data_IF_892594044371
#
_entry.id   IF_892594044371
#
_cell.length_a   1.000
_cell.length_b   1.000
_cell.length_c   1.000
_cell.angle_alpha   90.00
_cell.angle_beta   90.00
_cell.angle_gamma   90.00
#
_symmetry.space_group_name_H-M   'P 1'
#
loop_
_entity.id
_entity.type
_entity.pdbx_description
1 polymer ?
#
# COMPACT_ATOMS: atom_id res chain seq x y z
N UNK A 1 5.23 20.75 21.01
CA UNK A 1 4.51 21.30 19.92
C UNK A 1 3.14 21.73 19.82
N UNK A 2 2.43 20.25 19.86
CA UNK A 2 0.52 20.01 20.33
C UNK A 2 0.46 20.67 20.64
N UNK A 3 0.86 20.90 22.35
CA UNK A 3 0.11 21.90 22.86
C UNK A 3 -0.05 23.09 22.26
N UNK A 4 0.82 24.04 21.86
CA UNK A 4 0.77 25.31 21.46
C UNK A 4 -0.49 25.44 20.32
N UNK A 5 -0.86 23.83 20.16
CA UNK A 5 -1.94 24.04 18.91
C UNK A 5 -3.55 23.94 19.72
N UNK A 6 -3.58 23.76 20.74
CA UNK A 6 -4.77 23.89 21.71
C UNK A 6 -4.85 25.48 22.32
N UNK A 7 -6.06 25.76 22.67
CA UNK A 7 -5.97 27.35 22.48
C UNK A 7 -5.83 27.78 23.58
N UNK A 8 -5.93 26.86 24.78
CA UNK A 8 -6.48 27.21 26.08
C UNK A 8 -4.96 27.88 27.10
N UNK A 9 -3.39 27.78 26.49
CA UNK A 9 -2.51 28.11 27.74
C UNK A 9 -2.28 29.19 27.91
N UNK A 10 -1.98 29.63 28.75
CA UNK A 10 -1.57 30.78 29.31
C UNK A 10 -0.20 31.07 28.38
N UNK A 11 -0.30 32.85 28.44
CA UNK A 11 0.87 33.23 27.49
C UNK A 11 2.20 32.81 28.31
N UNK A 12 2.89 32.64 29.70
CA UNK A 12 3.98 32.04 30.33
C UNK A 12 4.20 30.87 29.84
N UNK A 13 3.51 29.95 29.70
CA UNK A 13 3.63 28.50 29.59
C UNK A 13 3.81 28.59 27.44
N UNK A 14 3.16 29.17 27.16
CA UNK A 14 3.27 29.35 25.40
C UNK A 14 4.51 30.08 25.03
N UNK A 15 5.30 31.18 25.85
CA UNK A 15 6.77 31.95 25.94
C UNK A 15 7.45 30.53 25.80
N UNK A 16 7.73 29.73 27.27
CA UNK A 16 8.45 28.65 27.17
C UNK A 16 8.91 27.54 26.27
N UNK A 17 7.53 27.14 26.25
CA UNK A 17 7.35 25.97 24.53
C UNK A 17 8.13 26.58 23.86
N UNK A 18 7.82 28.11 23.45
CA UNK A 18 8.26 28.58 22.36
C UNK A 18 9.78 28.79 22.29
N UNK A 19 10.38 29.55 23.49
CA UNK A 19 11.77 29.19 23.89
C UNK A 19 12.26 27.54 23.46
N UNK A 20 11.85 26.25 23.73
CA UNK A 20 12.22 24.90 24.27
C UNK A 20 12.11 24.38 22.25
N UNK A 21 11.10 24.96 22.03
CA UNK A 21 11.02 24.55 19.84
C UNK A 21 12.09 25.16 19.81
N UNK A 22 12.69 26.47 19.58
CA UNK A 22 13.95 26.64 19.05
C UNK A 22 15.09 26.43 19.28
N UNK A 23 15.25 25.84 20.68
CA UNK A 23 16.54 25.57 20.73
C UNK A 23 16.35 23.74 20.60
N UNK A 24 15.25 23.52 20.20
CA UNK A 24 15.24 22.31 19.77
C UNK A 24 15.08 22.29 18.03
N UNK A 25 15.36 22.84 17.35
CA UNK A 25 15.47 23.43 15.68
C UNK A 25 17.01 23.78 15.41
N UNK A 26 17.71 24.20 16.44
CA UNK A 26 19.08 24.37 16.52
C UNK A 26 19.95 23.18 16.67
N UNK A 27 19.59 22.51 17.85
CA UNK A 27 19.70 20.67 17.86
C UNK A 27 19.54 19.48 16.77
N UNK A 28 18.48 20.13 16.03
CA UNK A 28 18.04 19.48 14.72
C UNK A 28 18.85 19.84 13.70
N UNK A 29 18.73 21.18 13.60
CA UNK A 29 19.92 21.01 12.53
C UNK A 29 22.04 20.90 12.93
N UNK A 30 21.83 21.11 13.86
CA UNK A 30 22.96 20.34 14.20
C UNK A 30 23.11 19.01 13.60
N UNK A 31 22.42 18.32 14.01
CA UNK A 31 22.34 16.57 13.93
C UNK A 31 21.80 16.40 12.64
N UNK A 32 21.84 16.90 11.72
CA UNK A 32 21.87 17.04 10.10
C UNK A 32 23.15 17.13 9.59
N UNK A 33 24.04 18.04 10.37
CA UNK A 33 25.23 18.37 9.98
C UNK A 33 26.78 17.43 10.59
N UNK A 34 26.22 16.96 12.04
CA UNK A 34 26.74 15.65 12.82
C UNK A 34 27.58 14.78 11.63
N UNK A 35 26.89 13.80 10.64
CA UNK A 35 27.72 13.05 10.11
C UNK A 35 29.04 13.37 9.49
N UNK A 36 28.80 14.89 8.99
CA UNK A 36 30.25 15.38 8.21
C UNK A 36 31.35 15.79 8.86
N UNK A 37 30.57 16.59 10.11
CA UNK A 37 31.82 16.88 10.98
C UNK A 37 31.97 15.48 12.18
N UNK A 38 31.57 14.41 12.07
CA UNK A 38 31.99 13.79 13.51
C UNK A 38 31.36 13.92 14.71
N UNK A 39 30.48 15.11 15.01
CA UNK A 39 30.02 15.19 16.12
C UNK A 39 28.95 14.14 16.63
N UNK A 40 28.99 14.27 17.99
CA UNK A 40 28.37 13.06 18.42
C UNK A 40 27.07 14.75 19.35
N UNK A 41 25.57 14.70 19.19
CA UNK A 41 25.00 15.26 19.29
C UNK A 41 23.97 14.87 21.00
N UNK A 42 23.87 15.51 21.76
CA UNK A 42 23.23 14.85 22.58
C UNK A 42 21.66 16.16 22.39
N UNK A 43 20.74 15.65 23.08
CA UNK A 43 19.46 16.70 23.61
C UNK A 43 19.59 16.40 24.95
N UNK A 44 19.55 17.76 25.39
CA UNK A 44 19.68 18.21 27.24
C UNK A 44 18.41 17.73 27.63
N UNK A 45 18.06 17.11 28.93
CA UNK A 45 17.08 16.58 29.66
C UNK A 45 16.01 17.76 29.63
N UNK A 46 15.99 18.61 30.01
CA UNK A 46 15.08 20.28 30.05
C UNK A 46 14.31 20.25 28.95
N UNK A 47 14.86 19.69 27.67
CA UNK A 47 14.12 19.65 26.40
C UNK A 47 13.51 18.18 26.04
N UNK A 48 13.99 17.34 26.72
CA UNK A 48 13.17 16.06 26.99
C UNK A 48 11.48 16.09 27.17
N UNK A 49 11.05 15.26 26.36
CA UNK A 49 8.95 15.17 26.66
C UNK A 49 8.83 14.19 27.93
N UNK A 50 8.12 15.09 28.69
CA UNK A 50 8.26 14.26 29.89
C UNK A 50 6.42 13.11 29.18
N UNK A 51 5.47 13.41 28.23
CA UNK A 51 4.39 13.19 28.27
C UNK A 51 4.09 13.29 26.71
N UNK A 52 3.35 12.26 26.08
CA UNK A 52 3.36 12.21 24.52
C UNK A 52 1.62 12.28 24.24
N UNK A 53 1.23 12.92 23.03
CA UNK A 53 0.45 13.07 22.77
C UNK A 53 -0.53 11.89 22.86
N UNK A 54 -1.61 11.48 22.87
CA UNK A 54 -2.01 9.88 22.56
C UNK A 54 -2.21 9.57 20.92
N UNK A 55 -2.21 10.18 20.53
CA UNK A 55 -2.08 9.72 18.84
C UNK A 55 -0.37 9.52 18.51
N UNK A 56 0.30 9.74 19.23
CA UNK A 56 1.48 9.39 18.93
C UNK A 56 2.20 7.74 19.50
N UNK A 57 1.07 7.36 20.57
CA UNK A 57 1.20 6.26 20.88
C UNK A 57 2.14 5.24 21.61
N UNK A 58 2.64 6.33 22.75
CA UNK A 58 3.96 6.49 23.46
C UNK A 58 3.47 6.64 24.61
N UNK A 59 3.54 5.53 25.58
CA UNK A 59 3.82 5.93 27.18
C UNK A 59 5.09 6.72 28.01
N UNK A 60 4.58 7.97 28.89
CA UNK A 60 2.86 7.90 29.54
C UNK A 60 2.49 9.04 28.50
N UNK A 61 1.33 8.87 28.30
CA UNK A 61 0.49 9.89 27.59
C UNK A 61 -0.08 11.32 27.67
N UNK A 62 -0.55 11.51 26.95
CA UNK A 62 -2.18 12.43 27.68
C UNK A 62 -2.86 12.74 26.34
N UNK A 63 -4.30 13.06 26.28
CA UNK A 63 -5.16 13.41 25.55
C UNK A 63 -5.15 14.51 24.88
N UNK A 64 -4.78 14.67 23.82
CA UNK A 64 -4.49 15.98 22.89
C UNK A 64 -5.68 16.12 22.47
N UNK A 65 -6.68 17.78 23.22
CA UNK A 65 -7.40 18.70 22.61
C UNK A 65 -7.02 18.76 20.94
N UNK A 66 -5.72 18.87 20.59
CA UNK A 66 -5.62 20.01 19.47
C UNK A 66 -6.31 19.41 17.99
N UNK A 67 -6.42 19.94 17.19
CA UNK A 67 -6.62 19.24 15.52
C UNK A 67 -6.12 17.69 15.28
N UNK A 68 -5.02 17.49 15.68
CA UNK A 68 -4.03 16.27 15.57
C UNK A 68 -5.16 14.82 16.13
N UNK A 69 -4.87 15.48 17.82
CA UNK A 69 -5.62 14.65 18.10
C UNK A 69 -7.56 14.80 18.15
N UNK A 70 -7.78 15.76 17.57
CA UNK A 70 -9.15 15.25 17.15
C UNK A 70 -9.60 14.31 16.20
N UNK A 71 -8.76 14.25 15.02
CA UNK A 71 -8.47 13.58 13.82
C UNK A 71 -7.93 12.51 14.24
N UNK A 72 -7.53 12.03 14.99
CA UNK A 72 -6.88 10.64 15.95
C UNK A 72 -8.14 10.31 16.47
N UNK A 73 -8.84 10.89 16.94
CA UNK A 73 -10.06 10.12 17.75
C UNK A 73 -10.86 9.78 16.81
N UNK A 74 -11.24 10.72 16.02
CA UNK A 74 -12.54 10.40 14.72
C UNK A 74 -12.24 9.38 13.89
N UNK A 75 -10.83 8.86 12.96
CA UNK A 75 -10.22 8.17 12.59
C UNK A 75 -10.57 6.84 13.59
N UNK A 76 -9.94 6.49 14.70
CA UNK A 76 -10.42 5.88 15.78
C UNK A 76 -11.60 5.24 15.93
N UNK A 77 -12.60 5.83 16.55
CA UNK A 77 -13.53 5.80 16.05
C UNK A 77 -14.49 4.71 15.18
N UNK A 78 -14.01 5.58 13.79
CA UNK A 78 -14.77 4.66 12.75
C UNK A 78 -13.62 3.77 12.32
N UNK A 79 -12.81 3.21 13.14
CA UNK A 79 -12.18 1.97 12.99
C UNK A 79 -12.98 0.62 14.01
N UNK A 80 -13.36 1.19 15.26
CA UNK A 80 -14.06 0.61 15.90
C UNK A 80 -15.34 0.27 15.88
N UNK A 81 -16.18 0.92 15.10
CA UNK A 81 -17.64 0.62 14.14
C UNK A 81 -16.94 -0.41 13.45
N UNK A 82 -17.76 -1.95 13.59
CA UNK A 82 -17.57 -2.67 12.66
C UNK A 82 -17.70 -1.91 10.66
N UNK A 83 -16.65 -1.46 10.00
CA UNK A 83 -16.52 -0.58 8.66
C UNK A 83 -17.83 -1.28 8.31
N UNK A 84 -18.47 0.20 7.27
CA UNK A 84 -19.17 -0.49 6.21
C UNK A 84 -18.28 -1.38 5.38
N UNK A 85 -18.89 -2.47 5.59
CA UNK A 85 -18.70 -4.17 4.39
C UNK A 85 -18.58 -3.52 3.38
N UNK A 86 -16.74 -3.79 2.62
CA UNK A 86 -16.25 -2.96 1.36
C UNK A 86 -16.88 -3.98 0.42
N UNK A 87 -17.90 -3.42 -0.05
CA UNK A 87 -18.64 -4.16 -1.42
C UNK A 87 -17.73 -4.02 -2.37
N UNK A 88 -17.32 -5.18 -2.92
CA UNK A 88 -16.57 -5.84 -3.75
C UNK A 88 -17.49 -5.24 -5.11
N UNK A 89 -16.47 -4.31 -5.95
CA UNK A 89 -17.18 -4.22 -7.44
C UNK A 89 -16.41 -4.04 -8.58
N UNK A 90 -16.79 -5.24 -9.71
CA UNK A 90 -15.44 -5.50 -10.16
C UNK A 90 -15.70 -4.33 -11.45
N UNK A 91 -14.95 -4.32 -12.49
CA UNK A 91 -14.32 -3.43 -13.69
C UNK A 91 -15.12 -4.13 -14.99
N UNK A 92 -16.40 -2.96 -14.98
CA UNK A 92 -17.60 -3.74 -16.26
C UNK A 92 -16.28 -3.95 -17.38
N UNK A 93 -15.24 -3.72 -17.90
CA UNK A 93 -14.89 -3.49 -19.11
C UNK A 93 -13.87 -4.75 -18.95
N UNK A 94 -13.80 -5.32 -17.80
CA UNK A 94 -13.38 -7.03 -17.70
C UNK A 94 -14.36 -7.98 -17.61
N UNK A 95 -15.15 -7.75 -17.23
CA UNK A 95 -16.83 -8.43 -17.07
C UNK A 95 -17.01 -8.87 -18.05
N UNK A 96 -17.16 -8.18 -18.85
CA UNK A 96 -18.12 -7.36 -20.27
C UNK A 96 -17.71 -8.83 -21.06
N UNK A 97 -16.33 -8.99 -21.07
CA UNK A 97 -15.54 -9.82 -21.90
C UNK A 97 -16.20 -11.00 -21.96
N UNK A 98 -16.88 -11.88 -23.40
CA UNK A 98 -16.96 -13.36 -23.44
C UNK A 98 -15.65 -13.89 -22.85
N UNK A 99 -15.39 -14.59 -22.32
CA UNK A 99 -14.16 -15.67 -22.02
C UNK A 99 -14.58 -16.41 -22.15
N UNK A 100 -14.22 -17.72 -23.06
CA UNK A 100 -14.46 -19.05 -23.25
C UNK A 100 -14.39 -20.30 -21.89
N UNK A 101 -15.25 -20.59 -22.29
CA UNK A 101 -15.50 -21.64 -20.87
C UNK A 101 -14.74 -22.40 -20.18
N UNK A 102 -13.71 -22.89 -21.38
CA UNK A 102 -12.32 -23.36 -20.86
C UNK A 102 -11.20 -23.01 -20.27
N UNK A 103 -10.80 -21.70 -20.67
CA UNK A 103 -10.12 -20.46 -19.74
C UNK A 103 -10.50 -20.90 -18.34
N UNK A 104 -12.02 -20.44 -18.03
CA UNK A 104 -12.81 -20.48 -16.95
C UNK A 104 -12.69 -21.27 -15.87
N UNK A 105 -12.76 -22.75 -16.81
CA UNK A 105 -12.81 -23.82 -16.03
C UNK A 105 -10.81 -23.95 -15.62
N UNK A 106 -10.06 -24.07 -16.13
CA UNK A 106 -8.97 -24.06 -16.05
C UNK A 106 -8.41 -22.94 -15.14
N UNK A 107 -8.93 -21.66 -15.44
CA UNK A 107 -8.30 -20.82 -14.09
C UNK A 107 -9.15 -21.11 -12.74
N UNK A 108 -9.99 -21.62 -13.28
CA UNK A 108 -10.62 -22.02 -11.45
C UNK A 108 -10.30 -22.84 -10.92
N UNK A 109 -9.42 -24.29 -11.24
CA UNK A 109 -8.64 -25.11 -10.92
C UNK A 109 -7.68 -24.51 -10.42
N UNK A 110 -6.82 -23.70 -11.32
CA UNK A 110 -5.24 -22.87 -10.75
C UNK A 110 -5.91 -22.59 -9.76
N UNK A 111 -6.63 -21.73 -9.58
CA UNK A 111 -7.00 -20.80 -8.35
C UNK A 111 -7.97 -20.96 -7.26
N UNK A 112 -7.94 -22.26 -7.18
CA UNK A 112 -7.99 -23.28 -6.08
C UNK A 112 -6.96 -23.78 -5.33
N UNK A 113 -6.06 -24.13 -6.42
CA UNK A 113 -4.45 -24.53 -6.33
C UNK A 113 -4.08 -23.51 -5.07
N UNK A 114 -3.83 -22.46 -6.11
CA UNK A 114 -3.51 -21.22 -5.36
C UNK A 114 -3.94 -20.54 -4.06
N UNK A 115 -5.24 -21.22 -3.54
CA UNK A 115 -6.03 -20.84 -2.38
C UNK A 115 -4.84 -21.84 -1.45
N UNK A 116 -4.68 -23.25 -2.13
CA UNK A 116 -4.28 -23.91 -1.06
C UNK A 116 -2.70 -23.32 -0.36
N UNK A 117 -2.33 -23.38 -1.63
CA UNK A 117 -0.79 -23.05 -1.27
C UNK A 117 -0.37 -21.88 -0.63
N UNK A 118 -0.85 -20.76 -0.60
CA UNK A 118 -1.13 -19.69 0.04
C UNK A 118 -1.50 -19.42 1.06
N UNK A 119 -2.38 -20.56 1.79
CA UNK A 119 -2.85 -20.98 3.27
C UNK A 119 -2.21 -21.30 3.87
N UNK A 120 -1.26 -22.46 3.25
CA UNK A 120 -0.05 -23.22 4.03
C UNK A 120 1.17 -21.95 4.06
N UNK A 121 1.37 -21.18 3.16
CA UNK A 121 2.49 -19.86 3.06
C UNK A 121 1.92 -18.87 4.13
N UNK A 122 0.68 -18.46 4.49
CA UNK A 122 0.35 -17.71 5.30
C UNK A 122 0.61 -17.96 6.73
N UNK A 123 1.06 -19.52 7.25
CA UNK A 123 1.02 -20.13 8.36
C UNK A 123 2.33 -19.93 9.13
N UNK A 124 3.44 -19.61 8.23
CA UNK A 124 4.99 -19.23 8.06
C UNK A 124 5.00 -18.08 9.29
N UNK A 125 6.22 -18.17 10.05
CA UNK A 125 6.30 -17.42 11.27
C UNK A 125 7.07 -16.08 10.39
N UNK A 126 8.21 -16.65 9.61
CA UNK A 126 8.76 -15.54 9.16
C UNK A 126 8.13 -14.49 7.97
N UNK A 127 8.43 -13.24 8.38
CA UNK A 127 7.48 -12.66 6.99
C UNK A 127 8.53 -12.63 6.12
N UNK A 128 9.90 -12.57 6.08
CA UNK A 128 10.92 -12.17 4.94
C UNK A 128 10.88 -13.85 3.77
N UNK A 129 10.81 -14.62 4.58
CA UNK A 129 10.59 -16.00 4.39
C UNK A 129 9.29 -15.98 3.27
N UNK A 130 8.30 -16.04 4.35
CA UNK A 130 7.01 -15.65 3.73
C UNK A 130 6.78 -14.82 2.02
N UNK A 131 7.26 -13.60 1.95
CA UNK A 131 7.07 -12.97 1.29
C UNK A 131 7.52 -12.77 0.19
N UNK A 132 9.19 -13.80 -0.15
CA UNK A 132 10.10 -14.79 -0.78
C UNK A 132 9.17 -15.39 -1.61
N UNK A 133 8.79 -16.28 -0.92
CA UNK A 133 7.68 -18.17 -1.35
C UNK A 133 6.52 -17.07 -2.04
N UNK A 134 5.93 -16.27 -1.68
CA UNK A 134 4.40 -15.40 -2.04
C UNK A 134 5.05 -15.16 -3.74
N UNK A 135 6.08 -14.26 -3.72
CA UNK A 135 6.96 -13.86 -5.45
C UNK A 135 6.65 -15.01 -6.26
N UNK A 136 7.47 -16.11 -5.84
CA UNK A 136 7.92 -17.53 -6.33
C UNK A 136 6.59 -18.21 -7.09
N UNK A 137 5.24 -17.82 -6.21
CA UNK A 137 4.05 -18.62 -6.74
C UNK A 137 3.52 -17.80 -7.28
N UNK A 138 3.21 -16.18 -7.06
CA UNK A 138 2.96 -15.46 -8.24
C UNK A 138 3.56 -15.65 -9.60
N UNK A 139 5.04 -16.08 -9.08
CA UNK A 139 5.84 -16.46 -10.85
C UNK A 139 5.11 -17.28 -11.41
N UNK A 140 5.37 -18.79 -10.66
CA UNK A 140 4.83 -19.45 -11.15
C UNK A 140 3.46 -19.66 -12.14
N UNK A 141 2.20 -19.00 -11.25
CA UNK A 141 1.23 -18.67 -12.21
C UNK A 141 1.16 -17.42 -13.35
N UNK A 142 2.06 -16.63 -13.36
CA UNK A 142 2.58 -15.38 -14.43
C UNK A 142 3.15 -16.55 -15.53
N UNK A 143 4.23 -17.57 -15.32
CA UNK A 143 4.61 -18.29 -16.49
C UNK A 143 3.43 -18.85 -17.03
N UNK A 144 2.75 -19.79 -15.82
CA UNK A 144 1.36 -20.36 -17.01
C UNK A 144 0.42 -19.77 -17.63
N UNK A 145 0.08 -18.32 -17.18
CA UNK A 145 -0.52 -16.82 -18.21
C UNK A 145 0.46 -16.58 -19.54
N UNK A 146 1.44 -16.01 -19.07
CA UNK A 146 2.13 -15.53 -20.04
C UNK A 146 3.50 -16.49 -20.98
N UNK A 147 3.42 -17.76 -20.22
CA UNK A 147 4.27 -18.75 -20.98
C UNK A 147 5.79 -18.10 -21.19
N UNK A 148 5.92 -17.07 -20.09
CA UNK A 148 7.18 -16.19 -20.12
C UNK A 148 7.27 -15.46 -18.82
N UNK A 149 8.25 -15.17 -18.82
CA UNK A 149 8.20 -14.24 -16.55
C UNK A 149 7.31 -13.09 -17.04
N UNK A 150 7.57 -12.19 -17.57
CA UNK A 150 6.80 -11.11 -17.80
C UNK A 150 5.86 -11.06 -19.31
N UNK A 151 4.68 -10.26 -19.48
CA UNK A 151 3.86 -10.24 -20.17
C UNK A 151 4.54 -9.44 -21.53
N UNK A 152 5.48 -8.84 -21.46
CA UNK A 152 6.30 -8.25 -22.55
C UNK A 152 7.13 -9.36 -23.34
N UNK A 153 7.57 -10.23 -22.69
CA UNK A 153 8.01 -11.22 -23.18
C UNK A 153 7.28 -12.59 -23.92
N UNK A 154 6.00 -12.47 -23.53
CA UNK A 154 4.91 -13.67 -23.75
C UNK A 154 5.05 -13.94 -25.71
N UNK A 155 5.28 -15.03 -25.96
CA UNK A 155 5.49 -15.59 -27.47
C UNK A 155 3.92 -15.09 -28.01
N UNK A 156 2.80 -15.73 -26.97
CA UNK A 156 1.53 -15.49 -27.54
C UNK A 156 1.04 -14.37 -27.62
N UNK A 157 -0.19 -14.57 -28.81
CA UNK A 157 -0.74 -13.51 -29.06
C UNK A 157 -1.53 -12.68 -27.87
N UNK A 158 -1.61 -10.95 -28.67
CA UNK A 158 -1.96 -10.70 -27.42
C UNK A 158 -3.53 -9.87 -26.75
N UNK A 159 -4.37 -10.61 -28.11
CA UNK A 159 -5.61 -10.65 -28.32
C UNK A 159 -5.86 -12.29 -27.03
N UNK A 160 -5.42 -12.71 -27.27
CA UNK A 160 -5.38 -14.48 -26.24
C UNK A 160 -5.25 -13.94 -24.86
N UNK A 161 -4.04 -13.23 -24.76
CA UNK A 161 -3.41 -12.74 -23.26
C UNK A 161 -4.59 -12.24 -22.30
N UNK A 162 -4.83 -10.93 -23.26
CA UNK A 162 -5.78 -10.20 -23.08
C UNK A 162 -7.56 -10.87 -22.43
N UNK A 163 -7.65 -11.91 -23.31
CA UNK A 163 -8.99 -13.19 -23.17
C UNK A 163 -8.76 -13.94 -21.53
N UNK A 164 -7.67 -14.52 -21.46
CA UNK A 164 -7.06 -15.19 -20.67
C UNK A 164 -7.12 -14.15 -19.09
N UNK A 165 -5.94 -13.40 -19.34
CA UNK A 165 -6.44 -12.42 -18.60
C UNK A 165 -7.91 -11.81 -17.65
N UNK A 166 -9.00 -11.68 -18.90
CA UNK A 166 -10.03 -11.43 -18.37
C UNK A 166 -10.58 -12.70 -17.50
N UNK A 167 -10.23 -13.88 -17.94
CA UNK A 167 -10.69 -15.25 -17.28
C UNK A 167 -10.07 -15.10 -16.01
N UNK A 168 -8.79 -14.78 -15.86
CA UNK A 168 -8.13 -14.55 -14.43
C UNK A 168 -8.70 -13.83 -13.71
N UNK A 169 -9.46 -12.88 -13.77
CA UNK A 169 -9.95 -11.76 -13.17
C UNK A 169 -11.66 -11.50 -12.74
N UNK A 170 -12.18 -12.33 -13.85
CA UNK A 170 -13.75 -12.59 -13.75
C UNK A 170 -13.34 -13.54 -12.76
N UNK A 171 -13.00 -15.19 -12.49
CA UNK A 171 -12.94 -16.36 -11.55
C UNK A 171 -12.45 -15.64 -10.10
N UNK A 172 -11.70 -14.64 -10.40
CA UNK A 172 -11.07 -14.01 -8.66
C UNK A 172 -12.04 -13.58 -8.09
N UNK A 173 -12.54 -12.24 -8.94
CA UNK A 173 -13.61 -11.42 -8.53
C UNK A 173 -15.25 -11.94 -8.07
N UNK A 174 -15.68 -13.66 -8.98
CA UNK A 174 -16.80 -14.02 -8.60
C UNK A 174 -16.14 -14.68 -7.36
N UNK A 175 -14.88 -15.62 -6.77
CA UNK A 175 -15.14 -16.19 -5.76
C UNK A 175 -14.65 -14.78 -4.88
N UNK A 176 -14.04 -13.88 -4.95
CA UNK A 176 -14.31 -12.96 -4.11
C UNK A 176 -15.71 -12.29 -3.09
N UNK A 177 -16.17 -11.54 -4.31
CA UNK A 177 -17.79 -11.27 -4.02
C UNK A 177 -18.74 -12.46 -3.29
N UNK A 178 -18.20 -13.34 -3.81
CA UNK A 178 -19.29 -14.94 -2.48
C UNK A 178 -18.83 -14.85 -1.43
N UNK A 179 -17.64 -14.80 -1.03
CA UNK A 179 -17.02 -14.53 0.03
C UNK A 179 -16.87 -13.15 0.94
N UNK A 180 -16.96 -12.20 0.17
CA UNK A 180 -16.98 -10.82 0.62
C UNK A 180 -15.31 -10.24 0.76
N UNK A 181 -14.34 -11.13 0.32
CA UNK A 181 -13.43 -11.04 0.76
C UNK A 181 -12.09 -10.35 -0.35
N UNK A 182 -12.08 -8.63 0.02
CA UNK A 182 -11.31 -8.06 -0.67
C UNK A 182 -10.05 -8.34 -0.59
N UNK A 183 -9.26 -8.96 -0.06
CA UNK A 183 -7.65 -9.37 0.10
C UNK A 183 -7.57 -10.81 -1.00
N UNK A 184 -8.85 -11.41 -1.91
CA UNK A 184 -8.71 -12.64 -2.05
C UNK A 184 -8.53 -11.58 -4.12
N UNK A 185 -8.73 -10.46 -4.08
CA UNK A 185 -8.69 -10.34 -5.31
C UNK A 185 -7.23 -9.23 -6.08
N UNK A 186 -6.21 -9.55 -5.04
CA UNK A 186 -4.81 -9.75 -4.62
C UNK A 186 -4.20 -10.06 -6.31
N UNK A 187 -4.95 -11.46 -6.41
CA UNK A 187 -4.05 -12.43 -6.91
C UNK A 187 -4.39 -12.27 -8.42
N UNK A 188 -5.28 -11.28 -9.18
CA UNK A 188 -5.56 -11.20 -10.85
C UNK A 188 -4.84 -9.57 -10.78
N UNK A 189 -4.63 -9.27 -9.92
CA UNK A 189 -3.57 -8.36 -10.27
C UNK A 189 -2.00 -8.49 -10.10
N UNK A 190 -1.53 -9.37 -9.41
CA UNK A 190 -0.45 -9.91 -9.54
C UNK A 190 0.24 -10.55 -10.34
N UNK A 191 -0.97 -11.27 -11.12
CA UNK A 191 -0.81 -12.41 -11.85
C UNK A 191 -0.83 -11.67 -13.50
N UNK A 192 -2.21 -11.38 -13.27
CA UNK A 192 -2.74 -10.94 -14.89
C UNK A 192 -2.33 -9.74 -15.02
N UNK A 193 -1.95 -8.23 -13.97
CA UNK A 193 -2.36 -7.12 -13.68
C UNK A 193 -1.54 -6.34 -15.13
N UNK A 194 -0.85 -7.00 -15.66
CA UNK A 194 0.44 -6.23 -16.88
C UNK A 194 -0.92 -5.97 -18.07
N UNK A 195 -1.35 -7.53 -18.42
CA UNK A 195 -2.36 -7.64 -19.50
C UNK A 195 -3.29 -6.91 -19.13
N UNK A 196 -3.96 -7.04 -18.27
CA UNK A 196 -5.52 -5.82 -17.87
C UNK A 196 -5.36 -4.65 -18.07
N UNK A 197 -4.23 -4.11 -17.46
CA UNK A 197 -3.91 -2.41 -17.43
C UNK A 197 -3.43 -1.73 -18.53
N UNK A 198 -2.64 -3.11 -19.85
CA UNK A 198 -2.86 -2.86 -21.12
C UNK A 198 -4.35 -2.25 -21.73
N UNK A 199 -4.69 -4.03 -21.45
CA UNK A 199 -6.32 -4.05 -22.06
C UNK A 199 -7.38 -3.05 -21.65
N UNK A 200 -7.28 -2.34 -20.28
CA UNK A 200 -7.97 -1.03 -19.83
C UNK A 200 -7.28 0.11 -20.73
N UNK A 201 -6.53 0.41 -20.83
CA UNK A 201 -5.89 1.52 -21.87
C UNK A 201 -6.28 1.85 -23.54
N UNK A 202 -6.20 0.07 -23.53
CA UNK A 202 -6.77 0.30 -25.16
C UNK A 202 -8.20 0.44 -24.90
N UNK A 203 -8.89 0.25 -24.44
CA UNK A 203 -10.24 0.28 -23.90
C UNK A 203 -10.68 1.61 -23.68
N UNK A 204 -9.59 2.10 -23.15
CA UNK A 204 -9.58 3.80 -22.65
C UNK A 204 -8.90 5.02 -23.26
N UNK A 205 -8.18 4.01 -24.52
CA UNK A 205 -7.21 5.15 -25.28
C UNK A 205 -7.65 6.08 -26.13
N UNK A 206 -8.80 6.19 -26.37
CA UNK A 206 -9.29 7.28 -26.46
C UNK A 206 -9.11 8.71 -25.86
N UNK A 207 -9.03 8.88 -24.62
CA UNK A 207 -9.13 9.63 -23.88
C UNK A 207 -7.79 9.80 -22.21
N UNK A 208 -6.61 8.91 -22.85
CA UNK A 208 -5.65 8.77 -21.91
C UNK A 208 -4.37 8.41 -22.55
N UNK A 209 -3.43 9.77 -22.08
CA UNK A 209 -2.20 9.37 -22.69
C UNK A 209 -1.31 8.78 -22.08
N UNK A 210 -0.52 8.13 -22.66
CA UNK A 210 0.94 7.15 -21.74
C UNK A 210 1.35 7.24 -21.27
N UNK A 211 1.75 7.72 -19.73
CA UNK A 211 2.81 8.07 -19.31
C UNK A 211 3.70 6.92 -19.04
N UNK A 212 5.19 6.34 -19.47
CA UNK A 212 6.02 4.92 -19.66
C UNK A 212 6.07 4.89 -18.31
N UNK A 213 6.24 3.28 -17.81
CA UNK A 213 6.70 3.34 -16.40
C UNK A 213 8.17 4.05 -15.98
N UNK A 214 8.97 3.76 -17.25
CA UNK A 214 10.10 4.86 -16.94
C UNK A 214 10.15 6.26 -16.35
N UNK A 215 9.06 6.75 -17.13
CA UNK A 215 8.65 8.10 -16.71
C UNK A 215 8.05 8.31 -15.06
N UNK A 216 7.58 7.22 -14.83
CA UNK A 216 7.15 7.19 -13.63
C UNK A 216 8.42 7.10 -12.52
N UNK A 217 9.08 5.99 -12.67
CA UNK A 217 10.39 5.74 -12.15
C UNK A 217 11.51 6.45 -11.74
N UNK A 218 11.47 7.68 -12.87
CA UNK A 218 12.28 8.82 -12.79
C UNK A 218 11.86 9.87 -12.24
N UNK A 219 10.16 9.66 -11.99
CA UNK A 219 9.93 10.91 -10.81
C UNK A 219 10.06 10.56 -9.61
N UNK A 220 10.14 9.36 -9.33
CA UNK A 220 10.05 8.42 -7.79
C UNK A 220 11.77 8.69 -7.29
N UNK A 221 12.48 8.25 -8.32
CA UNK A 221 14.35 8.35 -8.20
C UNK A 221 14.79 9.85 -8.35
N UNK A 222 13.75 10.68 -9.06
CA UNK A 222 14.60 12.51 -8.18
C UNK A 222 14.10 12.99 -7.64
N UNK A 223 13.59 12.03 -6.25
CA UNK A 223 13.48 12.81 -5.15
C UNK A 223 14.55 12.23 -4.17
N UNK A 224 15.24 11.82 -4.50
CA UNK A 224 16.56 11.05 -3.58
C UNK A 224 18.34 11.19 -4.78
N UNK A 225 18.58 11.77 -4.57
CA UNK A 225 19.95 12.47 -4.53
C UNK A 225 20.29 13.84 -3.64
N UNK A 226 21.78 13.12 -3.30
CA UNK A 226 22.00 14.11 -1.90
C UNK A 226 21.68 15.50 -2.35
#
# INVERSE_FOLDING_TARGET
>A
MDRLLTGNIPKSERKEIKKKMLDLVDIYYLALDAPKSGNKITVPEELMVKRYPHFMERSPDYHSASVLGKIYDEVKSQESEAGPSIKIVPLQCFTEVAVSDDYKRRWTSLYQEYLRESSKLCKLENKAERNINFRELYQEYKRMLYKAEEFEYSPRERIDLFNEACAVYQVVYEHAMSRNEVSKCGFAWKVAGRALCQLYTLKHGGDTVLCSFSVLEGAFKKNHRP
#
